data_IF_295837395784
#
_entry.id   IF_295837395784
#
_cell.length_a   1.000
_cell.length_b   1.000
_cell.length_c   1.000
_cell.angle_alpha   90.00
_cell.angle_beta   90.00
_cell.angle_gamma   90.00
#
_symmetry.space_group_name_H-M   'P 1'
#
loop_
_entity.id
_entity.type
_entity.pdbx_description
1 polymer ?
#
# COMPACT_ATOMS: atom_id res chain seq x y z
N UNK A 1 12.34 -1.12 -13.37
CA UNK A 1 12.71 -2.41 -13.64
C UNK A 1 10.68 -2.65 -12.56
N UNK A 2 9.98 -3.93 -13.06
CA UNK A 2 8.62 -3.27 -12.17
C UNK A 2 8.45 -4.98 -11.46
N UNK A 3 7.32 -4.46 -10.83
CA UNK A 3 6.92 -5.26 -9.12
C UNK A 3 7.44 -6.33 -9.41
N UNK A 4 6.66 -7.06 -10.08
CA UNK A 4 7.20 -8.98 -10.43
C UNK A 4 8.05 -9.22 -11.09
N UNK A 5 9.46 -8.33 -11.59
CA UNK A 5 10.43 -8.95 -12.30
C UNK A 5 11.41 -7.97 -11.20
N UNK A 6 11.54 -8.20 -9.48
CA UNK A 6 12.38 -8.07 -8.81
C UNK A 6 14.31 -8.45 -9.19
N UNK A 7 15.32 -7.61 -8.80
CA UNK A 7 16.55 -8.01 -8.64
C UNK A 7 16.51 -8.90 -8.09
N UNK A 8 17.82 -10.24 -8.28
CA UNK A 8 18.27 -11.31 -7.36
C UNK A 8 18.16 -10.41 -5.57
N UNK A 9 17.27 -11.42 -5.07
CA UNK A 9 17.51 -11.04 -3.22
C UNK A 9 19.15 -10.96 -3.07
N UNK A 10 19.65 -10.10 -2.01
CA UNK A 10 18.25 -9.61 -1.45
C UNK A 10 18.38 -7.73 -1.40
N UNK A 11 18.63 -7.65 -2.54
CA UNK A 11 18.47 -6.04 -3.50
C UNK A 11 17.30 -5.45 -2.89
N UNK A 12 17.06 -4.51 -2.87
CA UNK A 12 15.85 -3.65 -2.99
C UNK A 12 15.07 -3.58 -4.37
N UNK A 13 13.65 -3.58 -3.93
CA UNK A 13 13.12 -4.08 -5.50
C UNK A 13 12.86 -2.25 -6.23
N UNK A 14 13.19 -1.88 -6.48
CA UNK A 14 12.84 -0.78 -7.40
C UNK A 14 11.97 -0.07 -8.75
N UNK A 15 11.01 -0.39 -8.71
CA UNK A 15 9.20 0.20 -9.23
C UNK A 15 9.94 1.06 -9.77
N UNK A 16 10.64 1.20 -11.33
CA UNK A 16 10.31 2.31 -11.92
C UNK A 16 8.90 2.81 -12.75
N UNK A 17 8.69 1.76 -13.41
CA UNK A 17 7.05 2.16 -13.89
C UNK A 17 6.37 0.28 -13.54
N UNK A 18 5.22 0.66 -13.12
CA UNK A 18 4.63 -1.03 -13.86
C UNK A 18 2.60 -0.45 -13.92
N UNK A 19 2.43 -0.79 -14.69
CA UNK A 19 0.93 -0.43 -15.48
C UNK A 19 0.27 -1.45 -14.69
N UNK A 20 0.52 -2.82 -13.47
CA UNK A 20 -0.18 -3.69 -12.83
C UNK A 20 -0.35 -5.23 -13.94
N UNK A 21 -1.47 -5.22 -13.34
CA UNK A 21 -1.72 -6.94 -14.18
C UNK A 21 -2.56 -7.89 -13.30
N UNK A 22 -2.85 -8.77 -13.64
CA UNK A 22 -3.43 -10.15 -12.72
C UNK A 22 -3.36 -9.73 -10.55
N UNK A 23 -3.94 -9.26 -10.37
CA UNK A 23 -4.02 -8.77 -8.96
C UNK A 23 -3.84 -10.29 -8.18
N UNK A 24 -3.75 -11.29 -8.78
CA UNK A 24 -2.99 -12.49 -8.27
C UNK A 24 -1.31 -12.68 -7.71
N UNK A 25 -1.02 -12.34 -8.53
CA UNK A 25 -0.22 -12.23 -9.44
C UNK A 25 0.93 -11.65 -8.32
N UNK A 26 0.65 -10.08 -8.14
CA UNK A 26 0.71 -9.35 -7.25
C UNK A 26 0.76 -9.62 -5.77
N UNK A 27 -0.59 -10.38 -5.53
CA UNK A 27 -0.88 -10.70 -4.17
C UNK A 27 0.14 -11.69 -3.72
N UNK A 28 0.73 -12.70 -4.44
CA UNK A 28 1.64 -13.72 -4.15
C UNK A 28 3.21 -13.12 -4.14
N UNK A 29 3.67 -12.05 -5.16
CA UNK A 29 4.83 -11.43 -5.05
C UNK A 29 4.94 -10.62 -3.67
N UNK A 30 3.60 -10.13 -3.42
CA UNK A 30 3.52 -9.29 -2.18
C UNK A 30 3.52 -9.55 -0.90
N UNK A 31 3.15 -11.06 -0.61
CA UNK A 31 3.21 -12.10 0.27
C UNK A 31 5.10 -12.11 0.48
N UNK A 32 5.52 -12.63 -0.57
CA UNK A 32 6.94 -13.20 -0.57
C UNK A 32 7.72 -11.64 -0.01
N UNK A 33 7.32 -10.46 -0.59
CA UNK A 33 7.98 -9.44 -0.17
C UNK A 33 7.85 -8.84 1.54
N UNK A 34 6.71 -9.13 1.53
CA UNK A 34 6.30 -9.50 3.35
C UNK A 34 7.25 -10.43 4.42
N UNK A 35 6.84 -11.69 3.50
CA UNK A 35 7.82 -12.55 4.59
C UNK A 35 9.72 -12.28 4.58
N UNK A 36 9.94 -11.88 3.32
CA UNK A 36 11.19 -11.65 3.57
C UNK A 36 11.68 -9.97 3.98
N UNK A 37 11.05 -9.51 4.23
CA UNK A 37 11.02 -8.11 4.50
C UNK A 37 11.53 -7.00 3.71
N UNK A 38 11.73 -7.27 2.10
CA UNK A 38 12.35 -6.88 1.46
C UNK A 38 11.86 -5.78 1.01
N UNK A 39 12.80 -4.76 0.83
CA UNK A 39 12.51 -2.92 0.73
C UNK A 39 12.00 -3.28 -0.95
N UNK A 40 11.19 -2.22 -0.72
CA UNK A 40 10.35 -1.64 -2.19
C UNK A 40 9.97 -0.30 -2.28
N UNK A 41 10.82 0.60 -3.24
CA UNK A 41 10.74 1.94 -3.43
C UNK A 41 10.32 1.77 -4.86
N UNK A 42 9.40 2.66 -4.96
CA UNK A 42 8.30 3.15 -5.80
C UNK A 42 8.30 4.30 -6.40
N UNK A 43 8.39 4.18 -7.92
CA UNK A 43 8.40 5.78 -8.82
C UNK A 43 6.43 5.65 -9.20
N UNK A 44 6.31 4.79 -10.11
CA UNK A 44 5.42 4.80 -11.30
C UNK A 44 4.32 3.54 -10.80
N UNK A 45 2.95 3.33 -10.51
CA UNK A 45 2.55 2.09 -9.74
C UNK A 45 0.84 2.04 -10.26
N UNK A 46 0.75 0.98 -10.97
CA UNK A 46 -1.06 1.26 -11.33
C UNK A 46 -1.66 -0.02 -11.06
N UNK A 47 -2.85 -0.11 -10.92
CA UNK A 47 -3.37 -1.17 -10.54
C UNK A 47 -2.93 -2.06 -9.62
N UNK A 48 -3.04 -2.99 -10.17
CA UNK A 48 -2.49 -4.56 -8.94
C UNK A 48 -1.36 -3.98 -8.44
N UNK A 49 0.05 -3.61 -8.73
CA UNK A 49 1.16 -3.01 -8.38
C UNK A 49 0.64 -2.52 -7.29
N UNK A 50 -0.29 -1.40 -7.10
CA UNK A 50 -0.43 -0.55 -6.06
C UNK A 50 -0.66 -1.51 -4.23
N UNK A 51 -0.64 -2.55 -4.26
CA UNK A 51 -0.33 -3.63 -3.09
C UNK A 51 0.41 -3.58 -2.89
N UNK A 52 1.57 -2.37 -3.64
CA UNK A 52 3.77 -2.54 -3.08
C UNK A 52 2.52 -1.61 -1.49
N UNK A 53 1.55 -0.66 -1.78
CA UNK A 53 1.20 -0.37 -0.43
C UNK A 53 1.21 -0.83 0.84
N UNK A 54 0.33 -1.59 0.85
CA UNK A 54 0.56 -2.72 1.83
C UNK A 54 1.74 -3.72 2.87
N UNK A 55 2.85 -3.29 1.62
CA UNK A 55 4.11 -3.79 2.62
C UNK A 55 4.31 -2.84 3.47
N UNK A 56 4.94 -3.66 5.08
CA UNK A 56 5.75 -2.48 5.90
C UNK A 56 6.89 -2.32 5.65
N UNK A 57 7.99 -2.63 4.55
CA UNK A 57 8.97 -2.32 3.74
C UNK A 57 8.84 -1.20 2.79
N UNK A 58 7.91 -0.35 2.61
CA UNK A 58 7.76 -0.21 1.22
C UNK A 58 7.65 1.33 1.53
N UNK A 59 8.49 2.31 0.61
CA UNK A 59 8.54 3.72 0.39
C UNK A 59 8.32 4.13 -0.96
N UNK A 60 7.98 5.52 -0.85
CA UNK A 60 7.74 6.25 -2.03
C UNK A 60 8.47 7.25 -2.02
N UNK A 61 8.74 7.83 -3.46
CA UNK A 61 9.32 9.04 -3.76
C UNK A 61 8.63 10.26 -3.79
N UNK A 62 9.25 12.08 -3.28
CA UNK A 62 7.55 12.53 -3.68
C UNK A 62 7.19 12.66 -4.95
N UNK A 63 7.99 12.76 -6.25
CA UNK A 63 7.03 12.10 -7.25
C UNK A 63 7.12 11.86 -7.92
N UNK A 64 6.69 10.30 -6.55
CA UNK A 64 5.50 9.09 -6.98
C UNK A 64 4.19 9.16 -7.75
N UNK A 65 3.87 8.29 -8.59
CA UNK A 65 2.85 8.14 -9.32
C UNK A 65 1.96 7.26 -8.88
N UNK A 66 1.14 7.06 -8.32
CA UNK A 66 0.23 5.54 -8.07
C UNK A 66 -1.61 5.90 -8.55
N UNK A 67 -1.62 5.03 -9.47
CA UNK A 67 -3.10 5.06 -10.37
C UNK A 67 -4.12 3.95 -9.59
N UNK A 68 -4.69 4.33 -9.04
CA UNK A 68 -6.10 3.16 -8.50
C UNK A 68 -7.31 3.35 -9.04
N UNK A 69 -7.68 2.02 -9.32
CA UNK A 69 -9.13 1.59 -10.12
C UNK A 69 -9.79 0.39 -10.16
N UNK A 70 -11.20 -0.09 -10.41
CA UNK A 70 -11.48 -1.09 -9.76
C UNK A 70 -10.96 -2.21 -11.15
N UNK A 71 -10.46 -3.54 -10.34
CA UNK A 71 -10.46 -4.45 -11.04
C UNK A 71 -11.46 -4.98 -11.72
N UNK A 72 -10.73 -5.29 -13.32
CA UNK A 72 -11.73 -5.94 -14.55
C UNK A 72 -11.19 -7.08 -15.19
N UNK A 73 -12.07 -7.74 -15.89
CA UNK A 73 -11.55 -8.89 -16.48
C UNK A 73 -11.06 -8.12 -17.90
N UNK A 74 -10.34 -8.58 -18.55
CA UNK A 74 -9.14 -7.86 -19.65
C UNK A 74 -10.19 -8.07 -20.64
N UNK A 75 -10.76 -9.66 -21.12
CA UNK A 75 -11.59 -10.16 -22.01
C UNK A 75 -13.07 -9.25 -22.12
N UNK A 76 -13.51 -8.78 -21.42
CA UNK A 76 -15.12 -8.37 -21.32
C UNK A 76 -15.25 -7.29 -20.68
N UNK A 77 -13.78 -6.33 -20.19
CA UNK A 77 -14.01 -5.60 -19.81
C UNK A 77 -14.91 -4.87 -18.65
N UNK A 78 -15.46 -6.14 -17.96
CA UNK A 78 -16.79 -5.96 -16.85
C UNK A 78 -15.88 -5.49 -15.41
N UNK A 79 -16.03 -5.22 -14.74
CA UNK A 79 -15.62 -5.00 -13.34
C UNK A 79 -15.88 -6.35 -12.66
N UNK A 80 -14.67 -6.33 -11.80
CA UNK A 80 -14.52 -7.46 -11.11
C UNK A 80 -14.56 -6.69 -9.16
N UNK A 81 -15.89 -6.84 -8.68
CA UNK A 81 -16.30 -5.94 -7.53
C UNK A 81 -16.01 -7.23 -6.71
N UNK A 82 -15.73 -8.24 -6.54
CA UNK A 82 -14.82 -8.88 -5.21
C UNK A 82 -13.39 -8.59 -5.58
N UNK A 83 -12.69 -8.82 -6.76
CA UNK A 83 -11.66 -8.00 -6.45
C UNK A 83 -11.23 -6.74 -6.15
N UNK A 84 -11.93 -5.68 -6.99
CA UNK A 84 -12.16 -4.68 -6.64
C UNK A 84 -11.76 -4.52 -4.72
N UNK A 85 -12.79 -4.82 -4.24
CA UNK A 85 -12.94 -4.77 -2.47
C UNK A 85 -11.86 -5.35 -2.48
N UNK A 86 -11.09 -6.62 -2.40
CA UNK A 86 -9.89 -7.07 -1.91
C UNK A 86 -8.72 -6.16 -2.29
N UNK A 87 -8.65 -5.81 -3.38
CA UNK A 87 -7.27 -4.63 -3.65
C UNK A 87 -7.83 -3.61 -2.86
N UNK A 88 -8.60 -2.93 -2.68
CA UNK A 88 -9.46 -1.80 -1.65
C UNK A 88 -8.85 -2.21 -0.92
N UNK A 89 -9.52 -3.01 -0.09
CA UNK A 89 -8.91 -3.40 1.55
C UNK A 89 -7.59 -3.69 1.88
N UNK A 90 -7.18 -4.10 1.36
CA UNK A 90 -5.53 -4.23 0.89
C UNK A 90 -4.78 -3.09 1.61
N UNK A 91 -5.03 -1.99 1.06
CA UNK A 91 -4.46 -0.03 1.40
C UNK A 91 -4.76 0.05 2.66
N UNK A 92 -3.77 0.74 3.14
CA UNK A 92 -3.73 1.58 4.46
C UNK A 92 -4.77 2.65 4.93
N UNK A 93 -5.79 2.44 5.69
CA UNK A 93 -6.70 3.25 6.08
C UNK A 93 -6.64 4.42 5.96
N UNK A 94 -5.29 5.14 5.78
CA UNK A 94 -5.56 6.74 5.78
C UNK A 94 -5.79 7.26 4.01
N UNK A 95 -5.14 5.67 2.97
CA UNK A 95 -4.78 5.93 1.75
C UNK A 95 -6.61 5.69 1.62
N UNK A 96 -7.17 4.47 2.18
CA UNK A 96 -8.75 4.46 1.89
C UNK A 96 -9.48 5.33 2.37
N UNK A 97 -8.93 6.43 3.14
CA UNK A 97 -10.21 7.13 3.46
C UNK A 97 -9.97 8.11 2.15
N UNK A 98 -8.54 8.31 2.05
CA UNK A 98 -8.20 9.61 0.64
C UNK A 98 -9.04 9.15 -0.51
N UNK A 99 -9.03 7.86 -0.84
CA UNK A 99 -9.37 7.36 -1.90
C UNK A 99 -11.06 7.37 -1.54
N UNK A 100 -11.38 7.03 -0.72
CA UNK A 100 -13.33 6.46 -0.54
C UNK A 100 -13.73 5.12 -1.40
N UNK A 101 -13.33 4.96 -2.67
CA UNK A 101 -13.99 4.24 -3.37
C UNK A 101 -13.07 4.04 -4.86
N UNK A 102 -13.06 2.80 -4.97
CA UNK A 102 -12.45 1.97 -6.40
C UNK A 102 -13.73 2.75 -7.55
N UNK A 103 -13.20 3.12 -8.82
CA UNK A 103 -13.97 3.24 -9.98
C UNK A 103 -13.31 3.27 -11.35
N UNK A 104 -14.10 2.51 -12.34
CA UNK A 104 -13.24 2.41 -13.28
C UNK A 104 -12.13 3.61 -14.03
N UNK A 105 -13.05 4.81 -13.50
CA UNK A 105 -11.56 5.47 -13.45
C UNK A 105 -10.74 5.66 -12.91
N UNK A 106 -9.54 6.33 -13.29
CA UNK A 106 -7.93 6.28 -12.29
C UNK A 106 -8.27 7.50 -11.32
N UNK A 107 -8.23 6.93 -10.02
CA UNK A 107 -7.56 8.09 -8.89
C UNK A 107 -6.13 8.51 -8.87
N UNK A 108 -5.82 9.26 -8.46
CA UNK A 108 -4.33 9.06 -8.82
C UNK A 108 -3.87 10.01 -7.49
N UNK A 109 -2.56 9.39 -7.09
CA UNK A 109 -2.07 10.07 -5.78
C UNK A 109 -0.95 10.23 -6.29
N UNK A 110 -0.43 11.61 -5.55
CA UNK A 110 1.29 11.25 -5.46
C UNK A 110 2.05 10.74 -4.87
N UNK A 111 3.48 10.75 -4.52
CA UNK A 111 4.11 10.44 -3.36
C UNK A 111 4.03 11.37 -2.12
N UNK A 112 4.07 12.97 -2.51
CA UNK A 112 3.77 13.31 -1.43
C UNK A 112 2.55 13.12 -1.09
N UNK A 113 1.45 13.21 -1.88
CA UNK A 113 0.01 12.71 -0.66
C UNK A 113 0.27 11.42 -0.19
N UNK A 114 0.60 10.50 -0.55
CA UNK A 114 0.93 8.99 -0.12
C UNK A 114 2.35 9.47 1.02
N UNK A 115 2.81 9.68 1.41
CA UNK A 115 3.73 10.66 2.39
C UNK A 115 2.89 11.25 3.21
N UNK A 116 2.00 12.28 3.19
CA UNK A 116 1.67 12.96 3.72
C UNK A 116 0.60 11.68 4.62
N UNK A 117 0.05 11.00 4.21
CA UNK A 117 -0.94 9.74 4.24
C UNK A 117 -0.24 9.06 5.32
N UNK A 118 1.61 8.82 5.70
CA UNK A 118 1.76 8.02 6.64
C UNK A 118 3.02 6.76 5.86
N UNK A 119 2.92 7.00 4.73
CA UNK A 119 3.38 5.96 3.85
C UNK A 119 5.33 6.56 3.72
N UNK A 120 5.74 5.46 3.60
CA UNK A 120 7.37 6.15 4.29
C UNK A 120 8.24 7.07 2.76
N UNK A 121 8.57 7.74 3.17
CA UNK A 121 9.59 8.54 2.20
C UNK A 121 10.67 8.26 2.01
N UNK A 122 11.25 7.54 0.69
CA UNK A 122 12.30 7.02 0.28
C UNK A 122 13.35 7.75 0.50
N UNK A 123 13.75 9.07 0.51
CA UNK A 123 14.56 9.65 0.87
C UNK A 123 14.90 10.20 2.22
N UNK A 124 13.91 9.44 3.13
CA UNK A 124 14.26 9.58 4.60
C UNK A 124 14.79 8.46 5.14
N UNK A 125 15.80 8.65 6.30
CA UNK A 125 16.14 7.70 6.88
C UNK A 125 15.57 6.85 7.46
N UNK A 126 15.59 5.55 7.45
CA UNK A 126 15.24 4.37 7.75
C UNK A 126 15.63 3.98 9.12
N UNK A 127 13.96 5.00 9.76
CA UNK A 127 14.23 4.72 11.78
C UNK A 127 14.11 3.61 12.04
N UNK A 128 14.93 2.61 12.12
CA UNK A 128 14.21 1.23 12.69
C UNK A 128 14.13 1.39 14.21
N UNK A 129 12.69 0.92 15.00
CA UNK A 129 12.83 1.31 16.22
C UNK A 129 12.87 -0.26 16.43
N UNK A 130 13.98 -0.91 17.03
CA UNK A 130 14.22 -2.11 17.37
C UNK A 130 13.20 -2.40 18.36
N UNK A 131 12.56 -3.03 18.12
CA UNK A 131 11.83 -4.35 19.74
C UNK A 131 12.47 -3.97 21.10
N UNK A 132 12.44 -3.38 21.59
CA UNK A 132 12.60 -3.86 22.98
C UNK A 132 12.82 -4.79 23.44
N UNK A 133 14.07 -5.86 23.86
CA UNK A 133 13.53 -7.35 24.01
C UNK A 133 13.36 -7.23 25.24
N UNK A 134 12.17 -8.34 25.74
CA UNK A 134 12.02 -7.92 26.65
C UNK A 134 12.69 -8.10 28.16
N UNK A 135 13.03 -7.39 28.78
CA UNK A 135 13.69 -7.84 30.19
C UNK A 135 13.70 -9.30 30.55
N UNK A 136 14.23 -9.96 30.78
CA UNK A 136 13.85 -11.17 31.98
C UNK A 136 13.63 -10.52 33.27
N UNK A 137 12.43 -11.10 33.65
CA UNK A 137 11.76 -10.42 34.97
C UNK A 137 12.73 -11.15 35.96
N UNK A 138 13.55 -10.85 36.93
CA UNK A 138 14.23 -11.56 37.82
C UNK A 138 13.44 -12.52 38.78
N UNK A 139 13.45 -13.51 39.01
CA UNK A 139 12.38 -14.28 39.67
C UNK A 139 11.62 -13.91 40.81
N UNK A 140 12.29 -12.54 42.01
CA UNK A 140 12.03 -12.27 42.94
C UNK A 140 11.57 -10.99 43.28
N UNK A 141 11.14 -10.50 42.11
CA UNK A 141 10.52 -9.32 42.22
C UNK A 141 9.30 -8.50 43.13
N UNK A 142 8.79 -9.67 43.01
CA UNK A 142 7.46 -9.89 43.80
C UNK A 142 8.01 -10.18 45.68
N UNK A 143 9.05 -10.67 45.29
CA UNK A 143 9.35 -10.88 46.94
C UNK A 143 10.02 -9.93 47.72
N UNK A 144 10.69 -9.13 46.73
CA UNK A 144 11.10 -7.62 47.61
C UNK A 144 10.32 -6.10 47.68
N UNK A 145 9.12 -6.86 47.22
CA UNK A 145 8.08 -5.46 47.48
C UNK A 145 7.50 -5.99 48.81
N UNK A 146 7.40 -7.61 49.19
CA UNK A 146 6.47 -8.00 50.34
C UNK A 146 7.45 -7.50 51.87
N UNK A 147 8.91 -7.52 51.13
CA UNK A 147 9.84 -7.57 52.38
C UNK A 147 10.57 -6.04 52.67
N UNK A 148 9.67 -4.94 52.21
CA UNK A 148 9.81 -3.48 52.19
C UNK A 148 8.24 -2.75 52.74
N UNK A 149 7.63 -3.55 53.21
CA UNK A 149 6.20 -3.30 53.12
C UNK A 149 6.08 -4.08 54.61
N UNK A 150 6.46 -5.41 55.26
CA UNK A 150 6.65 -5.81 56.24
C UNK A 150 7.87 -5.28 57.40
N UNK A 151 8.62 -4.23 56.97
CA UNK A 151 9.87 -3.70 57.63
C UNK A 151 8.99 -2.21 58.01
N UNK A 152 8.38 -1.71 57.51
CA UNK A 152 7.49 -0.36 57.48
C UNK A 152 6.09 -0.50 58.76
N UNK A 153 5.78 -1.67 59.02
CA UNK A 153 4.73 -1.85 60.08
C UNK A 153 5.14 -3.01 60.92
N UNK A 154 5.76 -2.03 62.49
CA UNK A 154 5.67 -3.05 63.39
C UNK A 154 4.14 -3.54 63.80
N UNK A 155 4.92 -5.35 64.04
CA UNK A 155 4.10 -5.64 64.94
C UNK A 155 2.44 -5.72 65.49
N UNK A 156 1.61 -5.39 65.21
CA UNK A 156 -0.14 -6.24 66.37
C UNK A 156 -1.02 -7.21 65.56
N UNK A 157 -0.89 -8.01 65.89
CA UNK A 157 -2.00 -9.16 65.24
C UNK A 157 -3.47 -8.70 66.35
N UNK A 158 -4.44 -8.77 65.11
CA UNK A 158 -5.99 -9.54 65.09
C UNK A 158 -6.61 -8.89 64.14
N UNK A 159 -7.02 -10.64 63.81
CA UNK A 159 -8.80 -10.62 63.28
C UNK A 159 -8.78 -10.20 62.15
N UNK A 160 -9.21 -10.99 61.11
CA UNK A 160 -10.55 -10.99 60.01
C UNK A 160 -11.19 -11.21 60.64
N UNK A 161 -12.78 -10.85 59.55
CA UNK A 161 -12.60 -10.43 58.39
C UNK A 161 -13.64 -9.43 57.70
N UNK A 162 -13.32 -8.71 56.75
CA UNK A 162 -14.52 -8.19 55.65
C UNK A 162 -13.93 -8.10 54.33
N UNK A 163 -14.36 -8.21 53.05
CA UNK A 163 -14.31 -7.87 51.83
C UNK A 163 -14.86 -6.00 51.44
N UNK A 164 -14.18 -5.15 50.81
CA UNK A 164 -14.75 -4.58 50.03
C UNK A 164 -14.47 -4.38 48.46
N UNK A 165 -15.24 -3.85 48.03
CA UNK A 165 -15.87 -4.24 46.74
C UNK A 165 -14.62 -3.43 45.29
N UNK A 166 -14.98 -3.93 44.66
CA UNK A 166 -14.14 -3.58 43.13
C UNK A 166 -14.85 -2.48 42.64
N UNK A 167 -13.60 -1.17 42.54
CA UNK A 167 -14.15 -0.05 42.05
C UNK A 167 -13.46 0.11 40.88
N UNK A 168 -14.94 -0.42 39.69
CA UNK A 168 -14.54 -0.23 38.10
C UNK A 168 -14.49 1.42 38.08
N UNK A 169 -13.90 2.17 37.76
CA UNK A 169 -13.62 2.96 37.61
C UNK A 169 -13.84 3.41 35.90
N UNK A 170 -15.79 3.87 35.87
CA UNK A 170 -16.13 4.26 34.33
C UNK A 170 -16.27 5.75 34.35
N UNK A 171 -14.79 6.01 33.50
CA UNK A 171 -14.40 7.62 32.96
C UNK A 171 -16.13 7.95 32.22
N UNK A 172 -16.92 8.92 32.71
CA UNK A 172 -18.34 9.14 32.28
C UNK A 172 -17.63 10.70 31.58
N UNK A 173 -17.23 11.09 30.56
CA UNK A 173 -17.22 12.32 30.15
C UNK A 173 -18.68 12.97 29.61
N UNK A 174 -18.61 13.67 30.80
CA UNK A 174 -19.67 14.98 30.42
C UNK A 174 -19.28 16.05 29.10
N UNK A 175 -20.57 15.43 28.35
CA UNK A 175 -20.19 16.75 27.38
C UNK A 175 -21.12 18.14 28.00
N UNK A 176 -20.96 19.31 27.83
CA UNK A 176 -21.68 20.55 27.76
C UNK A 176 -22.22 21.02 26.58
N UNK A 177 -23.18 20.87 26.22
CA UNK A 177 -24.48 21.43 25.78
C UNK A 177 -24.24 23.36 26.29
N UNK A 178 -23.76 24.28 25.51
CA UNK A 178 -24.60 25.62 25.95
C UNK A 178 -23.31 26.57 25.25
N UNK A 179 -23.02 26.92 24.07
CA UNK A 179 -23.38 28.02 23.56
C UNK A 179 -24.08 27.90 22.58
N UNK A 180 -24.82 28.63 22.64
CA UNK A 180 -26.39 28.73 21.31
C UNK A 180 -25.68 30.22 20.62
N UNK A 181 -26.72 29.92 18.87
CA UNK A 181 -26.74 30.87 18.27
C UNK A 181 -26.14 32.57 17.77
N UNK A 182 -25.12 31.68 16.60
CA UNK A 182 -24.98 33.50 16.13
C UNK A 182 -25.61 32.72 14.10
N UNK A 183 -26.52 33.07 14.02
CA UNK A 183 -27.11 33.17 12.88
C UNK A 183 -26.32 34.11 11.98
N UNK A 184 -25.66 34.12 11.07
CA UNK A 184 -26.36 35.22 9.54
C UNK A 184 -25.48 34.66 8.48
N UNK A 185 -26.26 34.29 7.23
CA UNK A 185 -25.64 34.51 6.00
C UNK A 185 -24.28 34.79 5.61
N UNK A 186 -23.43 34.06 4.61
CA UNK A 186 -22.47 34.64 3.80
C UNK A 186 -22.48 33.83 2.71
N UNK A 187 -23.58 34.53 1.24
CA UNK A 187 -23.04 34.76 0.17
C UNK A 187 -22.32 33.27 -0.41
N UNK A 188 -23.30 32.08 -0.88
CA UNK A 188 -22.50 31.57 -2.14
C UNK A 188 -22.72 32.51 -3.01
N UNK A 189 -20.96 32.86 -3.42
CA UNK A 189 -21.29 33.63 -4.83
C UNK A 189 -21.09 32.61 -5.93
N UNK A 190 -21.48 32.56 -6.71
CA UNK A 190 -21.99 31.56 -7.86
C UNK A 190 -20.91 31.86 -9.04
N UNK A 191 -19.46 31.26 -8.69
CA UNK A 191 -18.29 30.80 -9.23
C UNK A 191 -18.42 30.54 -11.08
N UNK A 192 -18.18 31.41 -12.39
CA UNK A 192 -18.38 31.74 -13.24
C UNK A 192 -18.32 30.11 -13.83
N UNK A 193 -18.78 29.23 -14.96
CA UNK A 193 -18.81 27.61 -15.05
C UNK A 193 -17.51 27.90 -16.28
N UNK A 194 -16.06 26.95 -16.33
CA UNK A 194 -15.60 26.88 -17.39
C UNK A 194 -15.67 27.28 -18.60
N UNK A 195 -14.65 27.64 -19.42
CA UNK A 195 -14.98 27.84 -20.98
C UNK A 195 -15.03 26.26 -21.67
N UNK A 196 -16.03 26.26 -22.55
CA UNK A 196 -16.03 25.11 -22.92
C UNK A 196 -14.92 24.75 -23.89
N UNK A 197 -14.46 23.39 -23.71
CA UNK A 197 -13.28 22.99 -24.60
C UNK A 197 -13.28 22.26 -26.20
N UNK A 198 -12.37 23.21 -26.50
CA UNK A 198 -12.65 23.24 -28.36
C UNK A 198 -11.97 21.65 -28.85
N UNK A 199 -13.52 21.56 -29.90
CA UNK A 199 -13.96 19.81 -30.13
C UNK A 199 -13.17 20.17 -31.58
N UNK A 200 -11.50 19.67 -31.01
CA UNK A 200 -10.95 19.03 -32.30
C UNK A 200 -9.35 19.00 -32.55
N UNK A 201 -8.90 18.29 -31.59
CA UNK A 201 -7.41 18.07 -32.14
C UNK A 201 -7.31 16.71 -33.37
N UNK A 202 -7.39 17.59 -34.42
CA UNK A 202 -6.78 16.59 -35.36
C UNK A 202 -5.32 16.24 -35.57
N UNK A 203 -5.45 15.19 -34.49
CA UNK A 203 -3.39 14.89 -34.64
C UNK A 203 -3.67 13.87 -35.74
N UNK A 204 -3.17 14.45 -37.21
CA UNK A 204 -2.78 13.90 -38.47
C UNK A 204 -1.26 12.96 -38.15
N UNK A 205 -1.56 11.63 -37.77
CA UNK A 205 -0.53 10.77 -37.41
C UNK A 205 -0.25 10.35 -39.56
N UNK A 206 0.70 10.91 -39.71
CA UNK A 206 1.90 10.50 -40.54
C UNK A 206 2.71 10.33 -39.74
N UNK A 207 3.18 9.28 -38.86
CA UNK A 207 4.25 8.47 -38.96
C UNK A 207 3.95 7.23 -39.95
N UNK A 208 5.04 7.22 -41.06
CA UNK A 208 5.59 5.69 -41.55
C UNK A 208 6.17 5.08 -40.78
N UNK A 209 5.82 3.63 -40.29
CA UNK A 209 6.52 3.11 -39.06
C UNK A 209 7.97 3.10 -39.41
N UNK A 210 8.87 3.01 -38.96
CA UNK A 210 10.10 2.49 -39.26
C UNK A 210 10.27 1.10 -39.63
N UNK A 211 10.74 0.74 -40.83
CA UNK A 211 11.26 -0.59 -41.40
C UNK A 211 12.48 -1.31 -40.02
N UNK A 212 12.20 -2.42 -39.10
CA UNK A 212 13.11 -2.70 -38.10
C UNK A 212 13.77 -3.63 -39.13
N UNK A 213 15.02 -3.78 -39.36
CA UNK A 213 15.96 -5.50 -40.08
C UNK A 213 16.04 -5.91 -38.92
N UNK A 214 15.91 -7.26 -39.17
CA UNK A 214 15.79 -8.45 -38.54
C UNK A 214 16.95 -8.75 -38.04
N UNK A 215 17.63 -8.89 -37.07
CA UNK A 215 19.11 -9.85 -36.55
C UNK A 215 19.23 -11.16 -37.56
N UNK A 216 20.06 -11.40 -38.29
CA UNK A 216 20.12 -12.47 -38.71
C UNK A 216 20.39 -13.75 -37.92
N UNK A 217 19.99 -14.64 -38.24
CA UNK A 217 19.89 -15.68 -37.50
C UNK A 217 20.96 -16.39 -37.68
N UNK A 218 21.28 -16.92 -36.07
CA UNK A 218 22.82 -17.47 -36.15
C UNK A 218 22.19 -19.54 -36.23
N UNK A 219 22.10 -19.76 -37.28
CA UNK A 219 22.16 -21.48 -37.33
C UNK A 219 23.37 -22.18 -36.45
N UNK A 220 22.53 -22.98 -35.49
CA UNK A 220 22.80 -24.24 -34.70
C UNK A 220 22.56 -23.66 -32.84
N UNK A 221 21.96 -22.61 -32.73
CA UNK A 221 21.33 -22.12 -31.58
C UNK A 221 20.06 -23.45 -31.06
N UNK A 222 20.62 -24.36 -30.05
CA UNK A 222 19.67 -25.33 -29.13
C UNK A 222 18.53 -24.60 -28.79
N UNK A 223 17.35 -24.98 -28.86
CA UNK A 223 16.16 -23.68 -28.29
C UNK A 223 16.18 -24.15 -27.08
N UNK A 224 16.20 -23.06 -26.13
CA UNK A 224 16.28 -22.28 -24.85
C UNK A 224 14.87 -23.33 -24.13
N UNK A 225 13.79 -22.64 -24.89
CA UNK A 225 12.56 -22.61 -24.96
C UNK A 225 11.59 -23.98 -24.74
N UNK A 226 10.92 -24.21 -23.98
CA UNK A 226 10.28 -25.49 -24.00
C UNK A 226 9.22 -25.91 -25.55
N UNK A 227 8.94 -27.04 -25.87
CA UNK A 227 7.83 -27.45 -27.56
C UNK A 227 6.83 -26.42 -27.58
N UNK A 228 6.28 -25.84 -26.30
CA UNK A 228 4.78 -25.01 -26.96
C UNK A 228 4.84 -23.54 -27.40
N UNK A 229 6.35 -23.04 -27.23
CA UNK A 229 6.59 -21.48 -27.47
C UNK A 229 7.41 -21.86 -28.99
N UNK A 230 6.21 -21.82 -29.82
CA UNK A 230 6.78 -21.21 -31.42
C UNK A 230 7.38 -20.31 -31.86
N UNK A 231 8.83 -20.32 -31.52
CA UNK A 231 9.95 -18.93 -32.02
C UNK A 231 8.88 -18.34 -33.50
N UNK A 232 9.11 -17.27 -32.99
CA UNK A 232 8.72 -16.42 -34.98
C UNK A 232 9.10 -16.89 -36.02
N UNK A 233 10.39 -17.26 -36.42
CA UNK A 233 10.63 -17.75 -36.95
C UNK A 233 10.10 -19.17 -37.82
N UNK A 234 9.14 -20.32 -37.22
CA UNK A 234 8.34 -21.37 -37.57
C UNK A 234 6.92 -20.71 -38.00
N UNK A 235 6.44 -19.23 -37.75
CA UNK A 235 5.18 -19.04 -38.35
C UNK A 235 5.31 -18.17 -39.73
N UNK A 236 6.62 -18.03 -39.93
CA UNK A 236 6.86 -17.14 -41.55
C UNK A 236 6.99 -18.09 -42.50
N UNK A 237 7.25 -19.85 -41.76
CA UNK A 237 6.87 -20.99 -42.99
C UNK A 237 5.96 -21.50 -43.12
N UNK A 238 5.01 -21.31 -42.53
CA UNK A 238 3.57 -21.88 -42.52
C UNK A 238 2.67 -20.95 -43.70
N UNK A 239 3.32 -20.52 -44.58
CA UNK A 239 2.48 -19.49 -45.61
C UNK A 239 2.08 -19.90 -46.79
N UNK A 240 3.12 -21.08 -47.36
CA UNK A 240 3.49 -21.56 -48.37
C UNK A 240 2.86 -22.99 -48.73
#
# INVERSE_FOLDING_TARGET
MSYLNPPPAPAPVIVTKDVGGLVRDYEAQTEYYRETDREVRVHECHSACTLALSLPNVCVYPDSIFKFHQAYNLNDKRTDFSVSRQLFDSYPPAVRARLGTLTRKFKVLSGKELIALGIRDCNAPRIMVARAKPQAQPPNAIARVWSNVMSTFGAKATRAPSRPPSTTLVATRQQSEAEKHRTMDHVFAAAPLPPARPNSLSVAFTQTMPTIALPKVIDGAQPILPAHFLAYAMIARAEH
#
